data_IF_599794496301
#
_entry.id   IF_599794496301
#
_cell.length_a   1.000
_cell.length_b   1.000
_cell.length_c   1.000
_cell.angle_alpha   90.00
_cell.angle_beta   90.00
_cell.angle_gamma   90.00
#
_symmetry.space_group_name_H-M   'P 1'
#
loop_
_entity.id
_entity.type
_entity.pdbx_description
1 polymer ?
#
# COMPACT_ATOMS: atom_id res chain seq x y z
N UNK A 1 -13.00 -24.91 -37.58
CA UNK A 1 -12.22 -24.27 -38.10
C UNK A 1 -11.43 -23.21 -37.11
N UNK A 2 -12.10 -22.88 -36.31
CA UNK A 2 -11.45 -22.86 -34.95
C UNK A 2 -10.50 -22.96 -33.79
N UNK A 3 -10.22 -24.35 -34.21
CA UNK A 3 -9.58 -24.86 -33.06
C UNK A 3 -7.95 -24.95 -33.43
N UNK A 4 -7.21 -24.03 -34.53
CA UNK A 4 -5.94 -23.99 -35.40
C UNK A 4 -5.44 -22.57 -34.71
N UNK A 5 -6.63 -21.47 -34.45
CA UNK A 5 -5.73 -20.48 -33.56
C UNK A 5 -5.31 -20.45 -31.99
N UNK A 6 -5.94 -21.41 -31.66
CA UNK A 6 -5.86 -20.86 -29.94
C UNK A 6 -4.26 -21.73 -30.19
N UNK A 7 -3.83 -23.28 -30.21
CA UNK A 7 -2.70 -23.56 -30.74
C UNK A 7 -1.59 -23.01 -31.24
N UNK A 8 -1.50 -21.64 -32.12
CA UNK A 8 -0.67 -20.58 -32.75
C UNK A 8 -0.45 -19.94 -31.26
N UNK A 9 -1.42 -19.38 -30.72
CA UNK A 9 -1.19 -18.47 -29.80
C UNK A 9 0.04 -18.88 -29.13
N UNK A 10 0.14 -19.88 -28.37
CA UNK A 10 0.21 -20.58 -27.64
C UNK A 10 1.99 -21.09 -27.95
N UNK A 11 2.15 -21.50 -29.27
CA UNK A 11 3.36 -22.02 -29.48
C UNK A 11 4.07 -19.95 -30.07
N UNK A 12 3.58 -19.25 -30.13
CA UNK A 12 4.36 -17.94 -30.42
C UNK A 12 5.25 -17.14 -29.00
N UNK A 13 4.52 -17.77 -27.71
CA UNK A 13 5.20 -17.84 -26.51
C UNK A 13 6.24 -18.53 -26.45
N UNK A 14 7.04 -19.12 -26.98
CA UNK A 14 8.23 -19.78 -26.57
C UNK A 14 9.41 -18.65 -26.01
N UNK A 15 9.35 -18.95 -24.81
CA UNK A 15 10.11 -18.03 -23.80
C UNK A 15 10.04 -16.74 -23.52
N UNK A 16 9.22 -16.47 -22.94
CA UNK A 16 9.00 -15.09 -21.89
C UNK A 16 10.28 -15.21 -20.96
N UNK A 17 11.31 -14.97 -20.29
CA UNK A 17 12.41 -14.54 -19.97
C UNK A 17 11.65 -14.22 -18.45
N UNK A 18 10.33 -13.58 -18.47
CA UNK A 18 10.44 -13.00 -17.54
C UNK A 18 9.52 -13.40 -16.65
N UNK A 19 9.80 -13.57 -14.98
CA UNK A 19 10.08 -14.33 -13.99
C UNK A 19 8.48 -13.61 -13.68
N UNK A 20 7.66 -12.31 -14.23
CA UNK A 20 6.27 -11.71 -13.16
C UNK A 20 6.06 -11.05 -14.42
N UNK A 21 4.78 -10.63 -14.84
CA UNK A 21 3.88 -10.07 -15.80
C UNK A 21 3.50 -8.71 -15.35
N UNK A 22 3.77 -8.18 -14.49
CA UNK A 22 3.96 -7.16 -14.09
C UNK A 22 4.64 -6.77 -12.87
N UNK A 23 5.53 -5.79 -12.83
CA UNK A 23 6.25 -5.71 -11.86
C UNK A 23 5.25 -3.76 -11.50
N UNK A 24 5.39 -3.48 -9.95
CA UNK A 24 4.85 -2.38 -9.55
C UNK A 24 5.94 -1.81 -8.24
N UNK A 25 6.32 -0.57 -8.41
CA UNK A 25 7.25 -0.18 -7.38
C UNK A 25 6.36 1.14 -7.16
N UNK A 26 6.46 1.11 -5.84
CA UNK A 26 6.18 2.38 -4.88
C UNK A 26 6.07 2.59 -3.62
N UNK A 27 6.18 3.71 -2.40
CA UNK A 27 5.69 3.77 -1.35
C UNK A 27 5.06 2.40 -0.44
N UNK A 28 6.16 1.74 0.37
CA UNK A 28 5.23 0.76 1.14
C UNK A 28 4.75 1.29 2.13
N UNK A 29 3.26 0.97 2.58
CA UNK A 29 3.24 1.92 3.37
C UNK A 29 2.21 1.27 4.48
N UNK A 30 1.05 1.44 5.25
CA UNK A 30 0.45 1.08 6.30
C UNK A 30 -0.54 2.04 6.26
N UNK A 31 -2.08 1.86 5.94
CA UNK A 31 -3.21 2.58 6.15
C UNK A 31 -3.48 2.57 7.21
N UNK A 32 -3.59 3.73 8.29
CA UNK A 32 -4.02 3.63 9.83
C UNK A 32 -5.33 4.46 9.27
N UNK A 33 -6.86 3.81 9.59
CA UNK A 33 -8.34 4.63 9.60
C UNK A 33 -8.55 4.71 10.73
N UNK A 34 -9.10 5.96 11.08
CA UNK A 34 -9.97 5.88 12.17
C UNK A 34 -11.29 7.26 11.60
N UNK A 35 -12.21 6.58 12.58
CA UNK A 35 -13.73 7.40 12.36
C UNK A 35 -13.63 8.79 13.44
N UNK A 36 -13.46 9.72 12.81
CA UNK A 36 -13.30 11.26 13.46
C UNK A 36 -14.20 12.42 13.21
N UNK A 37 -14.23 13.38 13.89
CA UNK A 37 -15.12 14.66 13.69
C UNK A 37 -14.86 15.33 12.31
N UNK A 38 -15.62 16.14 11.92
CA UNK A 38 -15.37 17.51 11.52
C UNK A 38 -14.46 18.77 11.74
N UNK A 39 -14.75 18.79 13.36
CA UNK A 39 -14.19 19.34 14.44
C UNK A 39 -12.83 19.06 14.37
N UNK A 40 -12.54 17.68 15.13
CA UNK A 40 -11.49 16.97 14.90
C UNK A 40 -10.51 17.33 13.88
N UNK A 41 -10.92 17.24 12.24
CA UNK A 41 -10.25 17.49 11.29
C UNK A 41 -9.60 19.01 11.48
N UNK A 42 -10.39 19.76 11.55
CA UNK A 42 -10.29 21.08 11.59
C UNK A 42 -9.10 21.27 12.86
N UNK A 43 -9.23 20.76 14.07
CA UNK A 43 -8.10 21.13 15.10
C UNK A 43 -6.97 20.22 14.32
N UNK A 44 -7.02 19.28 14.20
CA UNK A 44 -5.95 18.71 13.65
C UNK A 44 -5.15 19.79 12.55
N UNK A 45 -5.57 20.70 11.92
CA UNK A 45 -5.15 21.56 11.01
C UNK A 45 -4.83 21.13 9.53
N UNK A 46 -5.67 20.30 8.94
CA UNK A 46 -5.16 19.17 7.89
C UNK A 46 -6.52 19.80 6.64
N UNK A 47 -6.35 19.91 5.57
CA UNK A 47 -7.38 20.10 4.65
C UNK A 47 -8.41 19.25 4.51
N UNK A 48 -9.71 19.39 4.63
CA UNK A 48 -10.79 18.38 4.67
C UNK A 48 -10.51 17.86 3.30
N UNK A 49 -10.44 16.03 2.98
CA UNK A 49 -10.39 15.40 2.02
C UNK A 49 -9.43 15.79 0.78
N UNK A 50 -7.87 15.95 1.68
CA UNK A 50 -6.87 15.69 0.86
C UNK A 50 -6.15 14.67 0.90
N UNK A 51 -4.94 14.87 0.95
CA UNK A 51 -3.51 14.21 0.86
C UNK A 51 -2.55 15.23 1.12
N UNK A 52 -1.94 15.28 1.92
CA UNK A 52 -1.23 15.82 2.84
C UNK A 52 0.18 15.16 3.03
N UNK A 53 1.55 15.24 2.86
CA UNK A 53 2.90 14.77 3.40
C UNK A 53 2.94 15.23 4.45
N UNK A 54 3.17 14.72 5.53
CA UNK A 54 3.63 15.09 6.82
C UNK A 54 5.15 14.45 7.31
N UNK A 55 5.63 15.10 8.27
CA UNK A 55 6.81 14.51 8.78
C UNK A 55 6.84 13.41 10.11
N UNK A 56 7.68 12.64 10.49
CA UNK A 56 7.59 11.68 11.16
C UNK A 56 7.02 11.91 12.62
N UNK A 57 7.19 13.49 13.14
CA UNK A 57 6.92 14.30 14.39
C UNK A 57 5.37 14.42 14.24
N UNK A 58 4.97 14.81 13.24
CA UNK A 58 3.35 14.86 12.46
C UNK A 58 2.81 13.78 12.97
N UNK A 59 3.36 12.98 12.33
CA UNK A 59 2.48 11.58 11.83
C UNK A 59 2.32 11.10 13.39
N UNK A 60 3.73 10.85 14.43
CA UNK A 60 3.39 10.31 15.88
C UNK A 60 2.55 11.20 16.55
N UNK A 61 2.33 12.49 16.42
CA UNK A 61 1.54 12.87 16.79
C UNK A 61 0.03 13.18 16.68
N UNK A 62 0.06 13.27 15.64
CA UNK A 62 -1.41 12.94 14.87
C UNK A 62 -2.24 11.63 15.19
N UNK A 63 -0.68 10.73 15.32
CA UNK A 63 -1.25 9.33 15.56
C UNK A 63 -1.87 8.86 17.21
N UNK A 64 -1.29 9.81 17.95
CA UNK A 64 -1.45 9.69 19.38
C UNK A 64 -2.94 10.37 19.92
N UNK A 65 -3.56 11.17 18.69
CA UNK A 65 -4.40 11.72 18.87
C UNK A 65 -5.69 11.29 18.46
N UNK A 66 -5.45 10.23 17.26
CA UNK A 66 -6.61 9.68 16.69
C UNK A 66 -7.46 8.91 17.72
N UNK A 67 -8.49 8.72 17.34
CA UNK A 67 -9.32 7.24 18.17
C UNK A 67 -8.81 6.17 17.71
N UNK A 68 -9.87 5.13 18.17
CA UNK A 68 -9.04 3.85 17.88
C UNK A 68 -8.89 3.46 15.87
N UNK A 69 -7.88 2.84 15.51
CA UNK A 69 -8.02 2.59 14.34
C UNK A 69 -7.71 0.93 13.67
N UNK A 70 -8.13 1.08 12.83
CA UNK A 70 -8.10 -0.01 11.86
C UNK A 70 -6.36 0.43 11.18
N UNK A 71 -5.84 -1.00 11.46
CA UNK A 71 -4.51 -0.66 10.58
C UNK A 71 -4.50 -1.84 9.65
N UNK A 72 -4.32 -1.52 8.44
CA UNK A 72 -4.06 -2.37 6.94
C UNK A 72 -3.21 -2.35 6.29
N UNK A 73 -2.29 -3.22 5.24
CA UNK A 73 -1.00 -2.66 4.51
C UNK A 73 -1.48 -1.54 3.40
N UNK A 74 -1.12 -0.96 3.44
CA UNK A 74 -1.99 -0.07 1.83
C UNK A 74 -0.55 0.66 1.14
N UNK A 75 -0.56 2.07 0.25
CA UNK A 75 -0.26 2.02 -0.87
C UNK A 75 -0.90 2.02 -1.65
N UNK A 76 -0.80 3.14 -3.18
CA UNK A 76 -1.75 2.92 -4.36
C UNK A 76 -0.78 1.60 -5.40
N UNK A 77 0.10 1.95 -5.66
CA UNK A 77 1.13 1.20 -6.13
C UNK A 77 1.10 -0.94 -5.41
N UNK A 78 1.40 -1.23 -4.30
CA UNK A 78 0.90 -2.56 -4.06
C UNK A 78 -0.31 -2.63 -3.87
N UNK A 79 -1.08 -2.14 -3.54
CA UNK A 79 -2.75 -2.14 -3.65
C UNK A 79 -2.92 -2.94 -5.02
N UNK A 80 -2.79 -1.90 -5.84
CA UNK A 80 -2.85 -2.19 -7.64
C UNK A 80 -1.66 -3.78 -8.09
N UNK A 81 -0.93 -3.87 -7.38
CA UNK A 81 -0.33 -5.15 -7.90
C UNK A 81 -1.08 -6.43 -6.76
N UNK A 82 -1.27 -6.47 -6.22
CA UNK A 82 -2.16 -7.17 -5.24
C UNK A 82 -3.57 -7.08 -6.12
N UNK A 83 -4.02 -6.49 -6.71
CA UNK A 83 -5.24 -6.57 -7.81
C UNK A 83 -5.25 -7.51 -8.72
N UNK A 84 -3.58 -7.25 -9.18
CA UNK A 84 -2.93 -7.69 -10.77
C UNK A 84 -2.78 -9.47 -10.15
N UNK A 85 -2.39 -9.64 -8.95
CA UNK A 85 -2.10 -11.27 -8.49
C UNK A 85 -3.44 -11.97 -8.29
N UNK A 86 -4.12 -11.11 -7.70
CA UNK A 86 -6.07 -11.21 -7.09
C UNK A 86 -6.85 -12.19 -9.11
N UNK A 87 -6.28 -10.73 -10.04
CA UNK A 87 -7.05 -11.56 -10.95
C UNK A 87 -6.40 -12.52 -11.87
N UNK A 88 -5.14 -13.22 -11.18
CA UNK A 88 -4.62 -14.38 -11.46
C UNK A 88 -2.91 -14.29 -12.29
N UNK A 89 -2.58 -13.03 -12.64
CA UNK A 89 -1.14 -12.73 -13.26
C UNK A 89 -0.10 -13.20 -12.10
N UNK A 90 0.83 -13.11 -12.41
CA UNK A 90 1.81 -13.62 -11.20
C UNK A 90 3.04 -12.10 -11.58
N UNK A 91 2.86 -11.13 -10.00
CA UNK A 91 2.79 -10.16 -9.87
C UNK A 91 4.30 -9.64 -8.86
N UNK A 92 5.14 -8.68 -8.59
CA UNK A 92 6.10 -8.54 -8.32
C UNK A 92 6.07 -6.99 -7.58
N UNK A 93 6.03 -6.64 -6.13
CA UNK A 93 6.34 -5.28 -5.75
C UNK A 93 7.57 -5.08 -5.66
N UNK A 94 7.89 -3.65 -5.51
CA UNK A 94 9.49 -3.71 -5.37
C UNK A 94 8.87 -1.83 -4.54
N UNK A 95 9.12 -1.95 -2.93
CA UNK A 95 9.31 -1.03 -1.92
C UNK A 95 9.97 -1.16 -1.18
N UNK A 96 10.21 0.14 -0.08
CA UNK A 96 11.10 -0.41 1.09
C UNK A 96 10.33 -0.30 2.70
N UNK A 97 10.59 -1.37 3.68
CA UNK A 97 10.12 -0.91 4.70
C UNK A 97 10.77 -0.95 5.55
N UNK A 98 10.79 -0.32 6.89
CA UNK A 98 11.71 -0.53 8.33
C UNK A 98 11.56 -1.87 8.89
N UNK A 99 12.48 -2.08 9.41
CA UNK A 99 12.21 -3.09 10.04
C UNK A 99 11.74 -3.16 11.58
N UNK A 100 10.68 -2.74 11.52
CA UNK A 100 9.54 -2.23 12.75
C UNK A 100 8.25 -3.17 12.23
N UNK A 101 6.98 -3.03 13.47
CA UNK A 101 5.87 -3.44 13.50
C UNK A 101 5.32 -3.64 12.34
N UNK A 102 4.83 -2.04 11.65
CA UNK A 102 4.67 -1.58 10.66
C UNK A 102 4.69 -2.24 9.23
N UNK A 103 6.17 -2.50 9.31
CA UNK A 103 7.16 -3.07 8.45
C UNK A 103 6.87 -4.64 8.21
N UNK A 104 6.74 -5.13 9.32
CA UNK A 104 6.56 -6.55 9.59
C UNK A 104 5.08 -6.88 8.98
N UNK A 105 4.17 -5.68 9.04
CA UNK A 105 2.30 -5.92 9.08
C UNK A 105 2.44 -6.18 7.14
N UNK A 106 3.15 -5.21 6.52
CA UNK A 106 3.16 -4.80 5.18
C UNK A 106 3.69 -6.01 4.64
N UNK A 107 5.27 -6.33 4.89
CA UNK A 107 5.43 -7.57 4.73
C UNK A 107 5.04 -9.12 4.46
N UNK A 108 4.14 -8.69 5.61
CA UNK A 108 3.43 -10.10 5.47
C UNK A 108 2.12 -10.20 4.78
N UNK A 109 1.34 -9.03 4.82
CA UNK A 109 0.34 -9.09 3.81
C UNK A 109 0.42 -9.29 2.61
N UNK A 110 1.61 -8.33 1.87
CA UNK A 110 2.01 -8.36 0.51
C UNK A 110 2.10 -9.79 0.22
N UNK A 111 2.79 -10.84 1.08
CA UNK A 111 3.44 -11.74 0.49
C UNK A 111 2.09 -12.80 0.83
N UNK A 112 1.25 -12.65 1.71
CA UNK A 112 0.19 -13.40 1.69
C UNK A 112 -0.70 -13.50 0.75
N UNK A 113 -0.96 -12.05 -0.45
CA UNK A 113 -1.47 -12.23 -1.15
C UNK A 113 -1.16 -12.79 -2.62
N UNK A 114 0.08 -13.47 -2.44
CA UNK A 114 1.16 -14.39 -3.52
C UNK A 114 2.07 -13.47 -4.76
N UNK A 115 1.69 -12.30 -4.31
CA UNK A 115 2.67 -11.33 -4.81
C UNK A 115 4.44 -11.65 -4.17
N UNK A 116 5.26 -11.39 -5.30
CA UNK A 116 6.59 -11.81 -4.88
C UNK A 116 7.46 -10.34 -4.38
N UNK A 117 7.71 -10.25 -3.18
CA UNK A 117 8.23 -9.20 -2.30
C UNK A 117 9.13 -9.56 -1.69
N UNK A 118 10.94 -9.78 -2.67
CA UNK A 118 11.75 -10.06 -1.74
C UNK A 118 12.80 -8.63 -1.46
N UNK A 119 12.43 -7.43 -0.97
CA UNK A 119 13.17 -6.34 -0.48
C UNK A 119 13.30 -6.94 0.83
N UNK A 120 14.52 -6.18 1.13
CA UNK A 120 15.13 -6.87 2.75
C UNK A 120 14.48 -5.59 3.61
N UNK A 121 14.12 -5.56 5.12
CA UNK A 121 13.67 -4.39 5.48
C UNK A 121 15.15 -3.99 5.82
N UNK A 122 14.59 -2.49 6.40
CA UNK A 122 15.89 -1.72 6.57
C UNK A 122 16.10 -1.38 8.05
N UNK A 123 17.46 -1.63 8.30
CA UNK A 123 18.06 -1.51 9.57
C UNK A 123 18.10 -0.43 10.59
N UNK A 124 18.53 0.44 9.35
CA UNK A 124 18.76 2.07 10.04
C UNK A 124 18.16 2.95 8.95
N UNK A 125 17.60 3.80 9.64
CA UNK A 125 16.89 5.15 8.65
C UNK A 125 15.32 5.46 9.59
N UNK A 126 14.60 6.14 8.64
CA UNK A 126 13.14 6.34 9.09
C UNK A 126 12.08 5.06 9.10
N UNK A 127 11.14 5.56 9.74
CA UNK A 127 10.04 4.30 10.10
C UNK A 127 8.87 3.78 9.23
N UNK A 128 8.65 2.83 9.50
CA UNK A 128 8.09 2.26 7.86
C UNK A 128 6.75 2.93 7.39
N UNK A 129 6.92 3.96 6.21
CA UNK A 129 5.62 5.08 6.12
C UNK A 129 4.23 4.62 6.48
N UNK A 130 3.03 5.41 6.89
CA UNK A 130 1.88 5.38 6.96
C UNK A 130 1.23 6.36 6.49
N UNK A 131 -0.42 6.14 5.87
CA UNK A 131 -1.37 6.94 6.10
C UNK A 131 -2.38 7.06 6.54
N UNK A 132 -1.87 8.46 7.99
CA UNK A 132 -3.23 8.09 8.74
C UNK A 132 -4.57 9.03 8.45
N UNK A 133 -5.68 8.24 7.88
CA UNK A 133 -6.77 8.33 7.74
C UNK A 133 -7.60 8.73 8.18
N UNK A 134 -8.17 10.47 8.07
CA UNK A 134 -9.55 10.65 9.34
C UNK A 134 -10.64 10.83 8.16
N UNK A 135 -11.37 9.66 8.66
CA UNK A 135 -12.37 9.49 7.93
C UNK A 135 -13.98 10.29 8.77
N UNK A 136 -14.56 11.38 8.07
CA UNK A 136 -15.58 11.99 8.60
C UNK A 136 -17.20 11.35 8.46
N UNK A 137 -17.90 11.93 9.23
CA UNK A 137 -19.54 10.83 9.14
C UNK A 137 -19.97 11.15 7.53
N UNK A 138 -19.71 11.97 7.01
CA UNK A 138 -19.90 12.19 5.66
C UNK A 138 -19.09 10.95 4.51
N UNK A 139 -17.97 10.52 5.50
CA UNK A 139 -17.11 9.51 4.57
C UNK A 139 -15.90 9.99 3.78
N UNK A 140 -15.88 11.27 4.03
CA UNK A 140 -15.05 11.77 3.44
C UNK A 140 -13.67 11.66 4.05
N UNK A 141 -12.42 11.34 3.00
CA UNK A 141 -11.17 10.92 4.01
C UNK A 141 -10.39 11.61 3.60
N UNK A 142 -9.33 11.94 4.85
CA UNK A 142 -8.15 13.09 5.07
C UNK A 142 -6.99 11.96 4.82
N UNK A 143 -6.47 12.09 4.45
CA UNK A 143 -4.82 11.43 4.43
C UNK A 143 -4.12 12.45 4.57
N UNK A 144 -3.19 12.06 5.44
CA UNK A 144 -1.34 12.33 6.33
C UNK A 144 -0.75 11.13 6.38
N UNK A 145 -0.30 11.70 5.07
CA UNK A 145 1.16 9.81 4.72
C UNK A 145 2.44 11.02 5.09
N UNK A 146 3.44 10.01 5.81
CA UNK A 146 4.57 9.88 5.57
C UNK A 146 5.11 8.52 5.27
N UNK A 147 6.30 9.26 4.75
CA UNK A 147 7.19 8.54 3.68
C UNK A 147 8.53 8.22 3.60
#
# INVERSE_FOLDING_TARGET
MTSNQTALYLQLNGSSDFVNDVCGIGNALVDVLSQESDEFVESAGVPKGSMTLIDEERATSLYAQMGAGIEISGGSAANTIVGVAALGATAQYIGKVRDDQLGAVFAHDIRATGVTYQIDSAATGPSTGCCLILITPDAQRTMNTFL
#
